data_IF_623700806602
#
_entry.id   IF_623700806602
#
_cell.length_a   1.000
_cell.length_b   1.000
_cell.length_c   1.000
_cell.angle_alpha   90.00
_cell.angle_beta   90.00
_cell.angle_gamma   90.00
#
_symmetry.space_group_name_H-M   'P 1'
#
loop_
_entity.id
_entity.type
_entity.pdbx_description
1 polymer ?
#
# COMPACT_ATOMS: atom_id res chain seq x y z
N UNK A 1 27.62 1.50 0.65
CA UNK A 1 26.18 1.68 0.06
C UNK A 1 26.46 2.42 -1.10
N UNK A 2 25.99 2.38 -1.84
CA UNK A 2 25.94 3.44 -3.09
C UNK A 2 25.63 4.89 -2.94
N UNK A 3 26.46 5.93 -3.46
CA UNK A 3 26.45 6.97 -3.50
C UNK A 3 24.90 7.59 -3.89
N UNK A 4 24.57 6.84 -5.12
CA UNK A 4 23.12 7.17 -5.51
C UNK A 4 21.72 6.87 -4.73
N UNK A 5 22.04 5.85 -4.08
CA UNK A 5 21.24 5.31 -3.42
C UNK A 5 20.45 6.21 -2.26
N UNK A 6 21.76 6.81 -1.49
CA UNK A 6 22.13 7.91 -0.44
C UNK A 6 21.09 9.00 -0.88
N UNK A 7 21.96 9.23 -2.18
CA UNK A 7 20.92 11.10 -2.44
C UNK A 7 19.51 10.61 -3.03
N UNK A 8 19.62 9.41 -3.63
CA UNK A 8 17.70 9.73 -3.82
C UNK A 8 17.07 9.35 -2.06
N UNK A 9 17.62 8.59 -1.26
CA UNK A 9 16.90 8.87 -0.12
C UNK A 9 16.99 10.54 0.42
N UNK A 10 17.52 10.76 0.52
CA UNK A 10 18.13 12.53 0.86
C UNK A 10 17.36 13.11 -0.10
N UNK A 11 16.87 12.94 -0.76
CA UNK A 11 16.06 13.53 -1.91
C UNK A 11 14.55 13.70 -1.39
N UNK A 12 14.23 12.20 -1.51
CA UNK A 12 12.79 11.97 -1.14
C UNK A 12 12.59 12.36 0.45
N UNK A 13 13.59 11.96 1.52
CA UNK A 13 13.22 12.40 3.05
C UNK A 13 13.00 14.49 2.91
N UNK A 14 13.71 15.19 2.15
CA UNK A 14 13.45 16.31 1.75
C UNK A 14 12.12 17.10 1.32
N UNK A 15 11.38 15.94 0.45
CA UNK A 15 10.16 16.17 -0.70
C UNK A 15 9.16 15.80 0.41
N UNK A 16 9.37 15.15 0.94
CA UNK A 16 7.75 14.64 1.82
C UNK A 16 7.43 14.85 3.00
N UNK A 17 6.10 15.05 3.11
CA UNK A 17 5.20 15.18 4.82
C UNK A 17 5.34 13.87 5.28
N UNK A 18 5.58 13.40 6.35
CA UNK A 18 4.92 11.88 6.77
C UNK A 18 3.84 12.01 7.88
N UNK A 19 2.13 11.99 7.83
CA UNK A 19 1.40 11.88 8.89
C UNK A 19 1.05 10.37 9.39
N UNK A 20 1.13 10.18 10.20
CA UNK A 20 0.78 8.88 11.54
C UNK A 20 -0.60 9.27 11.63
N UNK A 21 -1.71 8.12 11.18
CA UNK A 21 -2.74 8.44 11.70
C UNK A 21 -3.24 7.53 12.87
N UNK A 22 -3.96 8.31 14.14
CA UNK A 22 -4.23 6.81 14.83
C UNK A 22 -5.06 5.59 14.63
N UNK A 23 -5.10 4.83 15.20
CA UNK A 23 -5.60 3.54 15.07
C UNK A 23 -6.87 3.46 14.32
N UNK A 24 -7.03 3.15 13.13
CA UNK A 24 -8.53 2.97 12.17
C UNK A 24 -8.74 1.54 12.84
N UNK A 25 -8.59 0.67 12.58
CA UNK A 25 -8.56 -0.88 12.93
C UNK A 25 -7.98 -1.55 12.96
N UNK A 26 -8.08 -2.90 13.68
CA UNK A 26 -7.01 -4.68 13.56
C UNK A 26 -5.75 -4.31 13.52
N UNK A 27 -5.27 -3.12 14.29
CA UNK A 27 -3.78 -2.85 14.87
C UNK A 27 -3.10 -2.29 13.47
N UNK A 28 -3.51 -1.79 12.59
CA UNK A 28 -2.85 -1.57 11.78
C UNK A 28 -3.25 0.62 11.57
N UNK A 29 -1.73 0.97 11.32
CA UNK A 29 -1.77 2.85 11.29
C UNK A 29 -1.63 2.80 10.11
N UNK A 30 -2.58 3.87 9.45
CA UNK A 30 -2.60 3.98 8.10
C UNK A 30 -0.96 5.85 8.63
N UNK A 31 0.01 5.33 7.50
CA UNK A 31 0.63 6.64 7.43
C UNK A 31 1.19 7.46 6.01
N UNK A 32 0.50 8.39 6.34
CA UNK A 32 0.51 9.28 4.97
C UNK A 32 1.68 10.09 4.69
N UNK A 33 2.06 9.56 3.13
CA UNK A 33 3.66 10.37 2.72
C UNK A 33 2.84 11.35 1.68
N UNK A 34 3.17 12.61 2.19
CA UNK A 34 2.27 13.44 1.16
C UNK A 34 3.71 14.05 0.03
N UNK A 35 3.62 14.62 -1.09
CA UNK A 35 4.83 15.22 -1.73
C UNK A 35 4.58 16.58 -1.82
N UNK A 36 5.65 17.28 -1.07
CA UNK A 36 5.71 18.60 -0.60
C UNK A 36 6.46 19.70 -1.55
N UNK A 37 7.17 19.07 -2.55
CA UNK A 37 8.01 19.76 -3.34
C UNK A 37 6.98 20.11 -5.32
N UNK A 38 7.85 20.92 -5.64
CA UNK A 38 7.32 21.74 -6.75
C UNK A 38 7.43 20.76 -7.89
N UNK A 39 6.72 19.67 -7.65
CA UNK A 39 6.63 18.52 -8.72
C UNK A 39 5.35 18.35 -9.44
N UNK A 40 4.92 17.92 -10.45
CA UNK A 40 3.96 17.26 -11.02
C UNK A 40 3.07 16.00 -9.94
N UNK A 41 3.81 16.09 -8.69
CA UNK A 41 2.70 15.47 -7.86
C UNK A 41 2.79 16.18 -6.73
N UNK A 42 2.78 17.45 -6.80
CA UNK A 42 2.91 18.23 -5.26
C UNK A 42 1.36 18.22 -5.05
N UNK A 43 1.44 17.62 -3.84
CA UNK A 43 0.33 17.54 -3.15
C UNK A 43 -0.44 15.83 -2.91
N UNK A 44 0.02 15.67 -3.61
CA UNK A 44 -0.29 13.71 -3.65
C UNK A 44 0.01 12.77 -2.45
N UNK A 45 -0.56 12.05 -2.25
CA UNK A 45 -0.54 11.14 -0.72
C UNK A 45 -0.42 9.81 -1.25
N UNK A 46 0.42 8.88 -0.51
CA UNK A 46 0.77 7.65 -0.64
C UNK A 46 0.45 7.47 0.48
N UNK A 47 -0.39 6.42 0.99
CA UNK A 47 -0.89 5.68 2.35
C UNK A 47 -0.26 4.21 2.24
N UNK A 48 0.71 4.13 3.13
CA UNK A 48 1.19 2.75 4.05
C UNK A 48 0.27 2.40 5.58
N UNK A 49 -0.28 1.12 4.94
CA UNK A 49 -0.63 0.38 6.07
C UNK A 49 0.15 -0.30 7.45
N UNK A 50 0.90 0.35 8.10
CA UNK A 50 2.23 -0.69 9.11
C UNK A 50 1.59 -0.93 10.21
N UNK A 51 2.33 -1.95 10.53
CA UNK A 51 1.89 -2.92 11.96
C UNK A 51 2.80 -2.81 12.98
N UNK A 52 2.35 -3.25 14.31
CA UNK A 52 3.54 -3.26 15.31
C UNK A 52 3.56 -4.28 14.94
N UNK A 53 4.97 -4.93 15.60
CA UNK A 53 5.21 -6.04 15.79
C UNK A 53 5.04 -6.71 17.42
N UNK A 54 4.00 -7.83 17.49
CA UNK A 54 4.23 -8.05 18.86
C UNK A 54 5.63 -8.54 19.12
N UNK A 55 6.06 -8.85 18.75
CA UNK A 55 7.85 -9.63 19.32
C UNK A 55 8.56 -8.67 19.59
N UNK A 56 8.91 -7.46 19.06
CA UNK A 56 9.94 -6.33 19.08
C UNK A 56 9.70 -4.97 19.16
N UNK A 57 8.07 -4.88 19.15
CA UNK A 57 7.66 -3.93 18.98
C UNK A 57 7.82 -2.41 18.13
N UNK A 58 8.64 -3.02 16.45
CA UNK A 58 8.63 -2.85 16.08
C UNK A 58 8.03 -2.22 14.67
N UNK A 59 8.34 -1.62 14.40
CA UNK A 59 7.10 -1.12 12.46
C UNK A 59 7.45 -1.83 11.70
N UNK A 60 6.42 -2.54 10.98
CA UNK A 60 6.62 -3.38 10.08
C UNK A 60 5.56 -3.22 8.47
N UNK A 61 5.80 -3.41 7.56
CA UNK A 61 4.75 -3.75 6.38
C UNK A 61 4.89 -4.53 6.28
N UNK A 62 3.69 -5.74 5.89
CA UNK A 62 3.68 -7.18 5.22
C UNK A 62 4.02 -7.12 4.10
N UNK A 63 3.28 -6.03 3.08
CA UNK A 63 2.96 -5.64 1.97
C UNK A 63 4.24 -4.95 1.01
N UNK A 64 5.13 -4.53 2.11
CA UNK A 64 6.32 -3.82 1.66
C UNK A 64 5.77 -2.40 0.55
N UNK A 65 4.44 -2.18 0.06
CA UNK A 65 4.15 -1.04 -0.54
C UNK A 65 3.31 -0.37 -0.61
N UNK A 66 2.59 0.72 -0.55
CA UNK A 66 1.60 1.59 -0.32
C UNK A 66 0.40 1.11 -0.58
N UNK A 67 -0.73 1.16 -0.34
CA UNK A 67 -2.30 0.57 -0.53
C UNK A 67 -2.74 1.42 -0.98
N UNK A 68 -2.81 2.64 -1.16
CA UNK A 68 -3.17 4.17 -1.62
C UNK A 68 -2.75 4.95 -1.73
N UNK A 69 -3.24 5.54 -3.31
CA UNK A 69 -2.65 7.02 -3.62
C UNK A 69 -3.63 8.06 -4.00
N UNK A 70 -3.54 9.17 -3.28
CA UNK A 70 -4.57 9.82 -3.64
C UNK A 70 -3.76 11.27 -4.52
N UNK A 71 -4.64 11.53 -5.41
CA UNK A 71 -4.13 12.76 -6.47
C UNK A 71 -4.50 14.24 -6.56
N UNK A 72 -4.30 15.05 -5.92
CA UNK A 72 -4.39 16.26 -6.07
C UNK A 72 -4.63 16.94 -7.32
N UNK A 73 -5.34 17.95 -7.61
CA UNK A 73 -6.00 18.88 -8.98
C UNK A 73 -5.71 17.66 -10.09
N UNK A 74 -6.73 16.90 -9.66
CA UNK A 74 -6.72 15.29 -10.79
C UNK A 74 -7.48 15.92 -11.88
N UNK A 75 -8.50 17.02 -11.88
CA UNK A 75 -8.88 17.45 -13.03
C UNK A 75 -7.89 17.55 -14.26
N UNK A 76 -6.54 18.09 -13.90
CA UNK A 76 -5.70 18.78 -15.05
C UNK A 76 -5.00 17.40 -15.57
N UNK A 77 -4.70 16.29 -14.55
CA UNK A 77 -4.47 14.83 -15.08
C UNK A 77 -5.31 14.22 -15.95
N UNK A 78 -6.62 14.47 -15.80
CA UNK A 78 -7.84 13.65 -16.41
C UNK A 78 -7.69 14.41 -17.58
N UNK A 79 -7.15 15.70 -17.70
CA UNK A 79 -7.96 16.43 -19.13
C UNK A 79 -6.67 15.93 -19.77
N UNK A 80 -5.55 16.15 -19.56
CA UNK A 80 -4.39 15.36 -20.14
C UNK A 80 -4.48 13.40 -20.70
N UNK A 81 -5.45 12.82 -20.13
CA UNK A 81 -5.92 11.26 -19.74
C UNK A 81 -6.68 11.59 -21.48
N UNK A 82 -7.77 12.43 -20.97
CA UNK A 82 -8.72 12.61 -22.38
C UNK A 82 -8.09 12.90 -23.37
N UNK A 83 -6.80 13.95 -23.62
CA UNK A 83 -6.17 13.97 -24.73
C UNK A 83 -5.49 12.88 -25.73
N UNK A 84 -4.77 12.31 -24.44
CA UNK A 84 -4.00 10.86 -25.04
C UNK A 84 -4.95 10.20 -25.59
N UNK A 85 -5.93 9.97 -25.41
CA UNK A 85 -7.24 8.64 -25.74
C UNK A 85 -7.79 9.45 -26.81
N UNK A 86 -8.20 10.43 -26.99
CA UNK A 86 -8.43 11.22 -28.22
C UNK A 86 -7.29 11.32 -29.31
N UNK A 87 -6.22 10.87 -29.19
CA UNK A 87 -4.86 10.86 -29.99
C UNK A 87 -4.72 9.89 -30.67
N UNK A 88 -4.60 8.58 -29.61
CA UNK A 88 -4.58 7.32 -29.85
C UNK A 88 -5.62 6.59 -30.67
N UNK A 89 -7.11 7.06 -30.78
CA UNK A 89 -8.28 6.67 -30.65
C UNK A 89 -8.44 7.12 -32.31
N UNK A 90 -7.24 8.54 -33.01
CA UNK A 90 -7.04 8.80 -34.07
C UNK A 90 -6.05 8.29 -34.81
N UNK A 91 -5.54 7.31 -34.52
CA UNK A 91 -4.15 6.83 -34.58
C UNK A 91 -2.75 7.50 -34.76
N UNK A 92 -2.61 8.69 -33.93
CA UNK A 92 -1.51 9.03 -34.12
C UNK A 92 -0.54 8.63 -33.17
N UNK A 93 1.24 8.12 -34.01
CA UNK A 93 2.03 7.33 -33.67
C UNK A 93 1.55 6.15 -32.66
N UNK A 94 0.15 5.47 -33.13
CA UNK A 94 0.18 4.35 -32.94
C UNK A 94 0.85 2.87 -33.73
N UNK A 95 1.33 2.19 -32.99
CA UNK A 95 2.19 0.58 -33.59
C UNK A 95 1.85 -0.18 -33.26
N UNK A 96 1.04 -1.22 -34.41
CA UNK A 96 0.84 -2.54 -33.61
C UNK A 96 1.64 -3.46 -33.48
N UNK A 97 1.39 -4.42 -32.51
CA UNK A 97 2.06 -5.26 -31.82
C UNK A 97 2.09 -6.72 -32.58
N UNK A 98 2.65 -7.54 -32.54
CA UNK A 98 2.78 -8.73 -32.58
C UNK A 98 1.67 -10.09 -32.52
N UNK A 99 1.04 -9.21 -31.45
CA UNK A 99 -0.06 -10.02 -30.82
C UNK A 99 -1.02 -9.36 -31.60
N UNK A 100 -1.13 -8.35 -32.55
CA UNK A 100 -2.10 -7.47 -32.62
C UNK A 100 -2.98 -6.52 -32.20
N UNK A 101 -2.27 -5.99 -30.88
CA UNK A 101 -2.74 -5.21 -29.81
C UNK A 101 -2.21 -3.76 -30.96
N UNK A 102 -3.44 -2.96 -30.89
CA UNK A 102 -2.81 -1.20 -30.66
C UNK A 102 -2.20 -0.77 -29.62
N UNK A 103 -0.50 -0.22 -29.87
CA UNK A 103 0.06 0.53 -28.48
C UNK A 103 0.65 1.74 -29.32
N UNK A 104 0.92 3.13 -28.19
CA UNK A 104 1.73 4.10 -28.64
C UNK A 104 2.19 4.48 -26.88
N UNK A 105 3.07 5.60 -27.35
CA UNK A 105 3.54 6.26 -26.29
C UNK A 105 3.50 7.67 -26.48
N UNK A 106 3.18 8.70 -25.56
CA UNK A 106 2.86 9.59 -25.79
C UNK A 106 4.10 10.58 -24.48
N UNK A 107 4.37 11.64 -24.70
CA UNK A 107 5.15 12.66 -23.82
C UNK A 107 4.93 14.26 -23.53
N UNK A 108 3.75 14.45 -23.30
CA UNK A 108 3.26 15.72 -22.96
C UNK A 108 4.19 16.78 -22.70
N UNK A 109 5.10 16.50 -21.74
CA UNK A 109 6.00 17.44 -21.10
C UNK A 109 7.11 16.24 -20.37
N UNK A 110 8.23 16.99 -19.60
CA UNK A 110 8.95 16.05 -19.22
C UNK A 110 8.69 15.30 -17.94
N UNK A 111 7.75 15.61 -17.71
CA UNK A 111 7.18 15.12 -16.28
C UNK A 111 6.13 14.14 -16.40
N UNK A 112 5.78 13.78 -17.33
CA UNK A 112 4.71 12.69 -17.66
C UNK A 112 5.19 11.77 -18.58
N UNK A 113 5.04 10.68 -18.46
CA UNK A 113 5.27 9.61 -19.39
C UNK A 113 3.52 8.62 -19.66
N UNK A 114 2.81 8.92 -20.74
CA UNK A 114 2.02 7.67 -21.49
C UNK A 114 2.41 6.90 -21.90
N UNK A 115 2.00 5.48 -21.08
CA UNK A 115 1.74 4.61 -22.22
C UNK A 115 0.98 4.04 -22.55
N UNK A 116 -0.18 3.70 -23.85
CA UNK A 116 -1.41 3.76 -24.36
C UNK A 116 -1.26 2.02 -24.68
N UNK A 117 -2.28 0.82 -24.29
CA UNK A 117 -2.55 0.46 -24.90
C UNK A 117 -4.08 -0.20 -25.18
N UNK A 118 -4.58 -0.86 -26.52
CA UNK A 118 -5.70 -1.74 -26.65
C UNK A 118 -5.93 -2.64 -25.99
N UNK A 119 -6.60 -3.20 -25.18
CA UNK A 119 -7.82 -3.97 -24.69
C UNK A 119 -9.01 -4.50 -25.44
N UNK A 120 -9.41 -5.24 -25.11
CA UNK A 120 -10.86 -5.98 -25.33
C UNK A 120 -11.44 -4.84 -25.00
N UNK A 121 -12.21 -4.22 -26.00
CA UNK A 121 -13.87 -2.86 -25.68
C UNK A 121 -13.41 -2.20 -24.81
N UNK A 122 -11.65 -1.52 -24.39
CA UNK A 122 -11.37 -0.59 -24.00
C UNK A 122 -10.08 0.03 -24.10
N UNK A 123 -9.68 0.86 -23.44
CA UNK A 123 -8.32 1.79 -23.69
C UNK A 123 -7.68 1.90 -22.13
N UNK A 124 -6.45 1.10 -22.45
CA UNK A 124 -5.45 1.22 -21.06
C UNK A 124 -4.49 2.30 -21.20
N UNK A 125 -4.41 3.24 -20.81
CA UNK A 125 -3.76 4.63 -20.56
C UNK A 125 -2.33 4.39 -19.14
N UNK A 126 -1.04 3.84 -19.00
CA UNK A 126 -0.82 4.23 -17.84
C UNK A 126 -0.16 5.13 -18.01
N UNK A 127 -0.02 5.98 -16.90
CA UNK A 127 0.79 7.20 -16.82
C UNK A 127 2.03 7.24 -15.63
N UNK A 128 3.53 7.27 -16.24
CA UNK A 128 4.34 7.54 -15.69
C UNK A 128 5.20 8.41 -15.18
N UNK A 129 4.77 8.97 -13.62
CA UNK A 129 5.74 10.06 -13.30
C UNK A 129 7.93 10.37 -13.81
N UNK A 130 7.38 11.26 -14.49
CA UNK A 130 9.15 11.08 -15.25
C UNK A 130 10.06 12.34 -14.78
N UNK A 131 9.43 13.19 -13.40
CA UNK A 131 9.57 14.62 -13.23
C UNK A 131 10.54 14.05 -11.66
N UNK A 132 12.15 14.13 -12.29
CA UNK A 132 13.29 14.15 -11.23
C UNK A 132 12.64 14.98 -10.11
N UNK A 133 12.18 15.61 -9.91
CA UNK A 133 11.77 16.97 -8.35
C UNK A 133 10.83 16.09 -8.15
N UNK A 134 10.09 14.74 -8.18
CA UNK A 134 8.89 14.08 -7.29
C UNK A 134 9.79 13.22 -6.58
N UNK A 135 8.87 12.83 -5.09
CA UNK A 135 9.85 11.96 -4.41
C UNK A 135 9.07 10.36 -4.83
N UNK A 136 7.52 10.93 -6.06
CA UNK A 136 7.21 9.77 -6.43
C UNK A 136 7.65 9.57 -7.99
N UNK A 137 8.64 9.92 -8.39
CA UNK A 137 9.75 9.81 -9.32
C UNK A 137 9.42 7.98 -9.76
N UNK A 138 8.78 7.54 -10.97
CA UNK A 138 8.48 6.29 -11.78
C UNK A 138 7.37 5.59 -10.99
N UNK A 139 6.53 6.54 -10.23
CA UNK A 139 5.31 5.86 -9.89
C UNK A 139 4.63 5.92 -11.44
N UNK A 140 4.00 4.73 -11.06
CA UNK A 140 2.69 4.24 -12.58
C UNK A 140 1.45 3.94 -12.14
N UNK A 141 0.36 4.65 -12.91
CA UNK A 141 -1.34 4.69 -12.30
C UNK A 141 -1.64 4.16 -13.62
N UNK A 142 -2.36 3.24 -13.60
CA UNK A 142 -3.38 3.10 -14.87
C UNK A 142 -4.87 3.34 -14.60
N UNK A 143 -5.34 3.97 -16.04
CA UNK A 143 -6.53 4.50 -16.17
C UNK A 143 -7.01 3.59 -17.56
N UNK A 144 -8.29 3.33 -17.23
CA UNK A 144 -9.15 1.94 -18.46
C UNK A 144 -10.17 2.97 -18.55
N UNK A 145 -10.09 3.29 -19.99
CA UNK A 145 -11.09 4.33 -20.67
C UNK A 145 -12.31 3.14 -21.86
N UNK A 146 -12.93 3.07 -21.26
CA UNK A 146 -14.38 2.21 -22.05
C UNK A 146 -15.72 3.10 -22.60
N UNK A 147 -16.39 2.81 -23.95
CA UNK A 147 -17.21 3.27 -24.26
C UNK A 147 -18.60 3.07 -23.19
N UNK A 148 -19.42 4.31 -23.01
CA UNK A 148 -20.34 3.98 -21.66
C UNK A 148 -21.39 3.29 -22.50
N UNK A 149 -22.26 2.79 -21.93
CA UNK A 149 -23.58 1.57 -22.51
C UNK A 149 -24.49 2.85 -22.54
N UNK A 150 -24.59 3.93 -22.08
CA UNK A 150 -25.76 5.14 -22.23
C UNK A 150 -25.54 5.46 -23.26
N UNK A 151 -24.71 6.34 -23.88
CA UNK A 151 -24.87 7.09 -24.90
C UNK A 151 -23.26 6.96 -25.71
N UNK A 152 -22.36 5.66 -26.15
CA UNK A 152 -21.44 5.40 -26.94
C UNK A 152 -20.14 5.86 -26.45
N UNK A 153 -20.19 7.46 -25.22
CA UNK A 153 -19.05 8.27 -24.99
C UNK A 153 -18.21 8.26 -24.47
N UNK A 154 -16.69 7.95 -24.36
CA UNK A 154 -15.86 7.41 -23.81
C UNK A 154 -15.81 8.08 -22.13
N UNK A 155 -15.48 7.07 -21.06
CA UNK A 155 -15.84 7.34 -20.01
C UNK A 155 -14.74 6.47 -19.13
N UNK A 156 -13.45 7.07 -18.20
CA UNK A 156 -12.94 6.57 -17.20
C UNK A 156 -13.49 5.92 -16.24
N UNK A 157 -13.10 4.37 -16.24
CA UNK A 157 -13.68 3.34 -15.22
C UNK A 157 -13.46 3.78 -13.68
N UNK A 158 -14.14 3.85 -13.05
CA UNK A 158 -14.58 3.74 -11.37
C UNK A 158 -14.10 5.75 -11.16
N UNK A 159 -14.34 6.40 -12.22
CA UNK A 159 -13.78 8.02 -12.14
C UNK A 159 -15.15 8.37 -11.16
N UNK A 160 -16.31 8.26 -11.20
CA UNK A 160 -17.41 8.93 -10.08
C UNK A 160 -17.53 8.47 -8.95
N UNK A 161 -16.84 6.86 -8.53
CA UNK A 161 -16.61 6.36 -6.89
C UNK A 161 -15.06 6.96 -6.59
N UNK A 162 -14.57 7.22 -7.48
CA UNK A 162 -12.77 7.56 -6.90
C UNK A 162 -12.60 9.01 -7.14
N UNK A 163 -13.31 9.96 -7.60
CA UNK A 163 -12.76 11.48 -7.82
C UNK A 163 -14.05 12.10 -6.85
N UNK A 164 -13.45 12.85 -6.00
CA UNK A 164 -14.18 14.07 -5.26
C UNK A 164 -14.05 15.33 -6.38
N UNK A 165 -15.15 15.74 -6.93
CA UNK A 165 -15.23 17.37 -7.20
C UNK A 165 -15.06 18.38 -6.55
N UNK A 166 -15.41 18.18 -5.07
CA UNK A 166 -15.25 19.24 -4.35
C UNK A 166 -13.80 19.67 -4.17
N UNK A 167 -13.18 18.51 -4.02
CA UNK A 167 -11.20 18.39 -3.34
C UNK A 167 -10.82 18.39 -5.04
N UNK A 168 -11.19 18.34 -5.95
CA UNK A 168 -10.17 17.59 -7.31
C UNK A 168 -9.67 16.80 -6.75
N UNK A 169 -9.98 15.58 -6.07
CA UNK A 169 -9.33 14.56 -5.60
C UNK A 169 -9.75 13.78 -5.94
N UNK A 170 -8.40 12.73 -6.50
CA UNK A 170 -8.72 11.07 -6.52
C UNK A 170 -7.91 10.27 -6.10
N UNK A 171 -8.65 9.09 -5.68
CA UNK A 171 -8.47 8.33 -5.00
C UNK A 171 -7.71 6.77 -5.47
N UNK A 172 -7.07 6.23 -5.93
CA UNK A 172 -6.45 5.06 -6.64
C UNK A 172 -6.47 3.92 -5.53
N UNK A 173 -6.62 2.71 -5.36
CA UNK A 173 -6.24 1.55 -4.62
C UNK A 173 -5.45 0.71 -5.06
N UNK A 174 -6.07 0.16 -6.36
CA UNK A 174 -5.30 -1.22 -7.21
C UNK A 174 -4.52 -0.69 -8.35
N UNK A 175 -4.71 0.39 -9.02
CA UNK A 175 -4.02 0.44 -10.53
C UNK A 175 -2.92 1.37 -10.44
N UNK A 176 -2.43 1.45 -9.34
CA UNK A 176 -1.00 2.22 -8.68
C UNK A 176 0.07 1.81 -8.50
N UNK A 177 1.51 1.79 -8.70
CA UNK A 177 2.31 1.27 -8.60
C UNK A 177 4.05 1.24 -8.63
N UNK A 178 4.62 1.61 -7.48
CA UNK A 178 5.86 1.54 -8.14
C UNK A 178 6.75 -0.09 -8.35
N UNK A 179 6.42 -0.88 -6.76
CA UNK A 179 6.73 -1.89 -7.00
C UNK A 179 5.20 -3.02 -7.45
N UNK A 180 5.65 -4.01 -7.93
CA UNK A 180 4.69 -5.23 -8.04
C UNK A 180 4.12 -6.10 -6.95
N UNK A 181 2.91 -6.31 -7.05
CA UNK A 181 2.48 -7.04 -5.81
C UNK A 181 3.39 -8.08 -5.81
N UNK A 182 3.76 -9.08 -3.92
CA UNK A 182 4.45 -9.89 -3.58
C UNK A 182 3.83 -11.25 -4.25
N UNK A 183 2.98 -11.20 -4.90
CA UNK A 183 2.56 -12.23 -5.89
C UNK A 183 3.15 -12.76 -6.90
N UNK A 184 3.96 -11.64 -7.20
CA UNK A 184 4.44 -11.69 -8.40
C UNK A 184 5.90 -12.66 -8.06
N UNK A 185 6.48 -12.74 -7.14
CA UNK A 185 8.31 -13.51 -6.85
C UNK A 185 8.12 -14.58 -7.40
N UNK A 186 9.49 -14.85 -7.68
CA UNK A 186 9.58 -16.35 -8.08
C UNK A 186 10.21 -17.02 -7.02
N UNK A 187 10.01 -18.06 -6.93
CA UNK A 187 10.91 -18.96 -5.83
C UNK A 187 11.98 -18.96 -6.32
N UNK A 188 13.25 -19.60 -5.21
CA UNK A 188 14.29 -19.36 -5.40
C UNK A 188 14.48 -20.89 -6.17
N UNK A 189 13.97 -21.59 -6.00
CA UNK A 189 14.65 -22.80 -6.90
C UNK A 189 12.99 -23.56 -7.83
N UNK A 190 13.08 -23.83 -8.59
CA UNK A 190 11.74 -24.37 -9.56
C UNK A 190 12.63 -25.78 -10.14
N UNK A 191 12.14 -26.78 -9.38
CA UNK A 191 12.30 -28.65 -10.11
C UNK A 191 11.17 -28.78 -10.09
N UNK A 192 10.56 -29.34 -11.21
CA UNK A 192 9.27 -29.79 -11.77
C UNK A 192 8.19 -29.28 -11.51
N UNK A 193 7.83 -28.07 -11.58
CA UNK A 193 6.91 -26.95 -11.40
C UNK A 193 6.41 -27.17 -9.72
N UNK A 194 6.90 -27.31 -8.79
CA UNK A 194 6.89 -26.82 -7.44
C UNK A 194 8.12 -25.56 -7.19
N UNK A 195 7.56 -24.67 -6.69
CA UNK A 195 8.26 -23.82 -6.13
C UNK A 195 8.85 -24.19 -4.44
N UNK A 196 9.89 -24.07 -4.40
CA UNK A 196 10.85 -24.38 -2.97
C UNK A 196 11.44 -23.58 -2.54
N UNK A 197 11.33 -23.52 -1.45
CA UNK A 197 12.23 -22.40 -0.32
C UNK A 197 13.38 -23.24 0.37
N UNK A 198 14.52 -22.85 -0.77
CA UNK A 198 15.86 -24.35 0.77
C UNK A 198 15.65 -22.63 2.15
N UNK A 199 15.21 -23.32 4.00
CA UNK A 199 15.01 -22.80 4.41
C UNK A 199 16.03 -23.38 5.74
N UNK A 200 16.44 -23.16 6.81
CA UNK A 200 17.18 -23.79 7.74
C UNK A 200 15.82 -23.56 8.81
N UNK A 201 15.65 -24.69 8.96
CA UNK A 201 14.42 -25.01 9.88
C UNK A 201 14.64 -25.87 11.49
N UNK A 202 13.67 -25.35 12.24
CA UNK A 202 14.28 -25.89 13.80
C UNK A 202 12.78 -27.24 14.24
N UNK A 203 12.76 -28.06 14.56
CA UNK A 203 11.74 -28.88 15.12
C UNK A 203 11.23 -28.27 15.88
N UNK A 204 9.63 -27.91 15.70
CA UNK A 204 9.05 -27.85 17.29
C UNK A 204 8.96 -29.04 18.07
N UNK A 205 7.91 -28.48 19.51
CA UNK A 205 7.78 -29.60 20.48
C UNK A 205 6.66 -30.27 19.88
N UNK A 206 6.12 -30.63 18.53
CA UNK A 206 4.91 -31.19 17.96
C UNK A 206 5.78 -32.27 16.59
N UNK A 207 7.28 -31.84 16.32
CA UNK A 207 8.13 -32.55 15.47
C UNK A 207 7.34 -31.93 14.20
N UNK A 208 7.03 -30.85 14.10
CA UNK A 208 7.20 -29.83 13.06
C UNK A 208 8.14 -29.10 12.45
N UNK A 209 8.79 -29.15 11.54
CA UNK A 209 9.76 -27.63 11.27
C UNK A 209 9.34 -26.50 10.64
N UNK A 210 9.46 -25.30 11.77
CA UNK A 210 9.58 -24.17 11.61
C UNK A 210 10.46 -23.74 11.01
N UNK A 211 10.56 -22.54 10.07
CA UNK A 211 11.67 -21.99 9.42
C UNK A 211 12.18 -20.99 10.39
N UNK A 212 13.58 -21.12 10.56
CA UNK A 212 14.24 -20.57 11.53
C UNK A 212 14.39 -19.05 11.06
N UNK A 213 13.41 -17.96 11.23
CA UNK A 213 14.01 -16.37 11.09
C UNK A 213 15.58 -15.70 10.81
N UNK A 214 16.15 -15.98 12.19
CA UNK A 214 17.26 -15.91 12.57
C UNK A 214 18.48 -16.31 12.01
N UNK A 215 18.54 -17.29 11.26
CA UNK A 215 19.03 -18.04 10.38
C UNK A 215 19.02 -18.17 8.53
N UNK A 216 17.79 -18.31 8.37
CA UNK A 216 17.12 -17.92 7.04
C UNK A 216 16.51 -16.58 6.21
N UNK A 217 17.80 -15.63 5.57
CA UNK A 217 17.05 -14.58 4.83
C UNK A 217 16.41 -15.57 3.82
N UNK A 218 14.75 -14.96 4.09
CA UNK A 218 13.96 -15.42 2.62
C UNK A 218 14.06 -14.40 1.66
N UNK A 219 15.11 -14.79 0.95
CA UNK A 219 15.75 -13.86 -0.64
C UNK A 219 14.07 -13.64 -1.44
N UNK A 220 13.49 -12.96 -1.40
CA UNK A 220 12.23 -13.09 -2.70
C UNK A 220 12.95 -11.82 -4.14
N UNK A 221 13.19 -12.90 -4.60
CA UNK A 221 13.41 -12.47 -6.15
C UNK A 221 12.22 -11.67 -7.23
N UNK A 222 12.33 -10.23 -7.23
CA UNK A 222 11.45 -9.69 -8.30
C UNK A 222 12.65 -9.44 -9.67
N UNK A 223 11.63 -9.85 -10.46
CA UNK A 223 12.08 -10.00 -12.01
C UNK A 223 11.65 -8.37 -12.19
N UNK A 224 12.71 -8.18 -12.46
CA UNK A 224 12.89 -6.27 -13.13
C UNK A 224 12.77 -6.45 -14.28
N UNK A 225 11.49 -5.78 -14.91
CA UNK A 225 11.48 -6.03 -16.31
C UNK A 225 12.82 -4.78 -17.27
N UNK A 226 12.94 -3.74 -16.46
CA UNK A 226 13.67 -3.00 -17.39
C UNK A 226 14.43 -1.77 -16.43
N UNK A 227 15.23 -1.23 -16.71
CA UNK A 227 15.90 0.30 -15.63
C UNK A 227 14.93 0.40 -14.81
N UNK A 228 13.52 1.09 -15.57
CA UNK A 228 12.52 2.01 -14.95
C UNK A 228 12.05 1.19 -14.19
N UNK A 229 11.56 0.34 -13.61
CA UNK A 229 11.37 -0.76 -13.16
C UNK A 229 12.03 -0.72 -11.74
N UNK A 230 13.17 -0.91 -11.89
CA UNK A 230 14.29 -0.76 -11.24
C UNK A 230 14.63 0.59 -10.02
N UNK A 231 14.26 1.71 -10.76
CA UNK A 231 14.26 2.92 -10.16
C UNK A 231 13.19 2.93 -9.31
N UNK A 232 11.93 3.04 -10.01
CA UNK A 232 10.54 2.89 -9.31
C UNK A 232 10.91 1.65 -7.75
N UNK A 233 11.22 0.85 -7.82
CA UNK A 233 11.39 0.03 -6.85
C UNK A 233 12.79 0.78 -5.61
N UNK A 234 13.63 1.26 -6.10
CA UNK A 234 14.38 2.10 -5.00
C UNK A 234 14.34 3.23 -4.18
N UNK A 235 13.01 4.09 -5.03
CA UNK A 235 11.72 5.12 -4.68
C UNK A 235 11.12 4.67 -3.02
N UNK A 236 10.43 3.33 -3.94
CA UNK A 236 9.13 2.83 -3.35
C UNK A 236 10.37 2.67 -1.95
N UNK A 237 11.05 1.77 -1.90
CA UNK A 237 11.99 1.47 -0.96
C UNK A 237 12.40 2.45 0.07
N UNK A 238 13.06 3.38 -0.77
CA UNK A 238 13.04 4.75 0.23
C UNK A 238 12.14 5.04 1.16
N UNK A 239 11.02 5.82 0.50
CA UNK A 239 9.56 5.96 1.30
C UNK A 239 9.47 5.34 2.37
N UNK A 240 9.19 3.65 2.10
CA UNK A 240 9.42 3.21 3.30
C UNK A 240 9.63 2.83 4.03
N UNK A 241 11.40 3.29 4.07
CA UNK A 241 12.42 3.10 4.95
C UNK A 241 12.08 4.06 5.75
N UNK A 242 11.37 5.58 5.29
CA UNK A 242 11.27 6.61 5.98
C UNK A 242 9.83 6.77 6.83
N UNK A 243 8.89 6.20 6.22
CA UNK A 243 7.54 5.68 6.75
C UNK A 243 8.26 4.61 7.76
N UNK A 244 8.88 3.66 7.90
CA UNK A 244 9.18 2.75 9.20
C UNK A 244 9.80 3.39 10.36
N UNK A 245 10.67 4.22 9.93
CA UNK A 245 11.46 5.13 11.11
C UNK A 245 10.87 6.03 11.64
N UNK A 246 9.69 6.45 11.30
CA UNK A 246 8.79 7.69 11.68
C UNK A 246 7.51 6.79 12.54
N UNK A 247 7.21 5.89 12.27
CA UNK A 247 6.56 4.82 12.99
C UNK A 247 6.68 4.36 13.85
N UNK A 248 8.12 4.30 13.86
CA UNK A 248 8.78 3.69 15.16
C UNK A 248 9.38 4.41 16.32
N UNK A 249 9.42 5.67 15.73
CA UNK A 249 9.22 7.35 16.48
C UNK A 249 7.94 7.26 16.79
N UNK A 250 7.16 7.37 16.61
CA UNK A 250 6.20 7.17 16.87
C UNK A 250 5.39 6.42 18.12
N UNK A 251 5.90 5.27 17.63
CA UNK A 251 5.45 3.71 18.74
C UNK A 251 6.02 3.71 20.01
N UNK A 252 7.02 4.48 20.21
CA UNK A 252 7.93 4.47 20.93
C UNK A 252 7.81 6.25 22.17
N UNK A 253 7.38 6.57 21.29
CA UNK A 253 7.09 8.07 21.93
C UNK A 253 5.32 7.65 23.11
N UNK A 254 4.07 6.75 21.85
CA UNK A 254 3.54 6.52 23.23
C UNK A 254 3.23 5.44 24.25
N UNK A 255 4.30 4.43 23.75
CA UNK A 255 5.04 3.66 24.82
C UNK A 255 5.50 3.92 25.73
N UNK A 256 5.95 5.42 25.89
CA UNK A 256 6.88 5.99 27.08
C UNK A 256 5.36 6.75 27.24
N UNK A 257 4.54 7.09 26.68
CA UNK A 257 3.38 7.83 27.24
C UNK A 257 2.14 7.23 27.89
N UNK A 258 2.47 5.65 28.02
CA UNK A 258 1.35 4.53 29.01
C UNK A 258 2.44 3.97 29.96
N UNK A 259 3.27 4.55 30.48
CA UNK A 259 3.90 4.65 32.07
C UNK A 259 2.46 4.82 33.48
N UNK A 260 1.82 3.84 34.07
CA UNK A 260 1.62 3.94 35.24
C UNK A 260 1.87 4.82 35.86
N UNK A 261 1.97 6.04 36.44
CA UNK A 261 2.22 7.01 37.33
C UNK A 261 2.10 6.02 38.71
N UNK A 262 3.10 5.15 39.19
CA UNK A 262 3.52 4.54 40.60
C UNK A 262 4.12 5.55 41.53
N UNK A 263 2.88 6.29 41.52
CA UNK A 263 2.65 6.99 42.67
C UNK A 263 3.33 6.75 43.55
N UNK A 264 4.69 6.65 44.37
CA UNK A 264 5.22 6.37 45.53
C UNK A 264 4.39 7.18 46.56
N UNK A 265 3.79 6.48 47.02
CA UNK A 265 3.09 7.23 48.73
C UNK A 265 3.22 6.48 49.72
N UNK A 266 4.72 6.90 50.67
CA UNK A 266 4.73 6.11 51.55
C UNK A 266 3.94 7.02 52.32
N UNK A 267 3.50 6.15 53.52
CA UNK A 267 2.93 6.85 54.88
C UNK A 267 2.69 5.55 56.16
N UNK A 268 2.76 4.81 56.48
CA UNK A 268 2.75 4.75 57.92
C UNK A 268 1.46 3.73 58.67
N UNK A 269 1.68 2.57 58.66
CA UNK A 269 0.91 1.63 59.54
C UNK A 269 -0.30 2.42 60.64
N UNK A 270 -1.03 0.92 60.93
CA UNK A 270 -1.18 -0.21 61.18
C UNK A 270 -2.67 -0.65 61.37
N UNK A 271 -2.54 -1.93 61.49
CA UNK A 271 -4.00 -2.76 62.23
C UNK A 271 -5.39 -2.83 61.51
N UNK A 272 -6.36 -4.03 61.23
CA UNK A 272 -6.07 -5.20 61.77
C UNK A 272 -7.12 -6.13 61.02
N UNK A 273 -6.18 -7.55 61.24
CA UNK A 273 -7.20 -9.03 61.50
C UNK A 273 -8.47 -9.18 60.84
N UNK A 274 -8.66 -10.07 59.93
CA UNK A 274 -9.75 -11.11 59.79
C UNK A 274 -11.51 -11.01 59.51
N UNK A 275 -11.69 -11.50 58.52
CA UNK A 275 -13.16 -12.55 58.54
C UNK A 275 -13.56 -13.16 57.15
N UNK A 276 -13.54 -14.18 57.18
CA UNK A 276 -14.61 -15.43 56.30
C UNK A 276 -15.73 -14.90 55.91
N UNK A 277 -16.47 -15.22 55.00
CA UNK A 277 -17.66 -15.89 54.56
C UNK A 277 -18.00 -15.35 53.44
N UNK A 278 -18.49 -16.09 52.20
CA UNK A 278 -19.96 -16.34 51.24
C UNK A 278 -20.97 -16.68 51.41
N UNK A 279 -21.78 -16.26 51.31
CA UNK A 279 -22.22 -16.46 49.61
C UNK A 279 -23.57 -15.88 49.47
N UNK A 280 -23.67 -16.15 48.06
CA UNK A 280 -24.83 -15.86 46.86
C UNK A 280 -26.47 -15.73 47.34
N UNK A 281 -27.26 -14.20 47.24
CA UNK A 281 -28.11 -14.48 46.24
C UNK A 281 -28.81 -13.19 45.85
N UNK A 282 -29.34 -12.71 44.86
CA UNK A 282 -30.39 -12.65 43.80
C UNK A 282 -30.53 -12.02 42.93
N UNK A 283 -30.83 -12.26 41.34
CA UNK A 283 -31.49 -12.16 40.20
C UNK A 283 -31.93 -10.38 39.84
N UNK A 284 -31.65 -10.58 38.41
CA UNK A 284 -32.83 -9.18 38.06
C UNK A 284 -32.20 -9.88 36.54
N UNK A 285 -33.21 -9.90 35.64
CA UNK A 285 -33.45 -10.25 34.45
C UNK A 285 -33.68 -9.49 33.61
N UNK A 286 -33.00 -9.43 32.05
CA UNK A 286 -33.75 -9.98 31.17
C UNK A 286 -33.06 -9.98 29.62
N UNK A 287 -33.78 -10.39 28.77
CA UNK A 287 -33.81 -10.71 27.24
C UNK A 287 -32.69 -10.21 26.53
N UNK A 288 -32.07 -11.24 25.80
CA UNK A 288 -31.93 -11.60 24.23
C UNK A 288 -30.76 -11.29 23.70
N UNK A 289 -30.38 -12.19 22.82
CA UNK A 289 -29.04 -11.84 21.52
C UNK A 289 -29.45 -11.70 20.26
N UNK A 290 -28.89 -10.61 19.73
CA UNK A 290 -28.78 -10.45 18.38
C UNK A 290 -27.65 -10.23 18.02
N UNK A 291 -26.83 -11.67 17.22
CA UNK A 291 -25.58 -12.20 16.67
C UNK A 291 -25.74 -12.72 14.85
N UNK A 292 -26.08 -12.32 14.17
CA UNK A 292 -25.88 -13.55 12.58
C UNK A 292 -24.58 -13.48 12.19
N UNK A 293 -24.12 -15.04 12.97
CA UNK A 293 -22.75 -15.38 11.84
C UNK A 293 -23.31 -15.99 10.62
N UNK A 294 -22.64 -15.45 10.05
CA UNK A 294 -22.45 -15.85 8.38
C UNK A 294 -22.20 -17.32 8.11
N UNK A 295 -22.68 -18.41 8.02
CA UNK A 295 -22.40 -19.65 7.87
C UNK A 295 -22.33 -20.39 6.09
N UNK A 296 -21.70 -20.06 5.90
CA UNK A 296 -21.77 -20.53 4.34
C UNK A 296 -21.64 -21.98 3.83
N UNK A 297 -22.54 -22.74 3.31
CA UNK A 297 -22.27 -23.84 2.37
C UNK A 297 -23.49 -24.31 1.30
N UNK A 298 -23.43 -24.62 0.08
CA UNK A 298 -24.17 -25.45 -0.16
C UNK A 298 -25.35 -25.76 -1.14
N UNK A 299 -25.59 -24.96 -2.30
CA UNK A 299 -26.13 -25.51 -3.82
C UNK A 299 -27.10 -26.36 -3.73
N UNK A 300 -28.35 -26.49 -4.64
CA UNK A 300 -27.82 -26.66 -6.49
C UNK A 300 -28.53 -26.02 -7.08
N UNK A 301 -27.74 -25.81 -8.44
CA UNK A 301 -28.48 -26.11 -9.86
C UNK A 301 -29.58 -25.80 -10.19
N UNK A 302 -30.08 -25.22 -11.32
CA UNK A 302 -30.76 -24.94 -12.92
C UNK A 302 -30.12 -24.36 -13.67
#
# INVERSE_FOLDING_TARGET
MSAILNQIKESVKKGVEVNIQGIVQYGKYPVSVKDITNSVTSGWELTYRIEKSQFNGKAFNKHERFSELKMTSFSNLYTMIQQVYSQFKQGVNVEKRNDGSNFAVYQPNDSLWFTVRDKKNSVAITVTITDDNSPFHMLSVTFVITASNQNGQPYMIGYDSQYDHNTDTYTELLNASMLPNKHAYVPVTRKDNIGTIKAAGVVNNEGLVEIDYDQTEVVYLQKVLNERRLLAGIYEKAILEIVLDKSNEYFTANSQAQQPMNGFNQSSMPHMQNAFHAPQTNQGLNSNPFNPALNLDNTPVF
#
